data_IF_832520931341
#
_entry.id   IF_832520931341
#
_cell.length_a   1.000
_cell.length_b   1.000
_cell.length_c   1.000
_cell.angle_alpha   90.00
_cell.angle_beta   90.00
_cell.angle_gamma   90.00
#
_symmetry.space_group_name_H-M   'P 1'
#
loop_
_entity.id
_entity.type
_entity.pdbx_description
1 polymer ?
#
# COMPACT_ATOMS: atom_id res chain seq x y z
N UNK A 1 -8.94 -21.08 1.42
CA UNK A 1 -8.53 -20.90 1.98
C UNK A 1 -7.22 -21.45 1.92
N UNK A 2 -6.11 -20.63 1.67
CA UNK A 2 -4.72 -21.73 1.76
C UNK A 2 -4.01 -21.77 3.25
N UNK A 3 -4.38 -20.69 4.06
CA UNK A 3 -3.68 -20.52 5.24
C UNK A 3 -4.52 -21.41 6.17
N UNK A 4 -4.01 -22.19 7.59
CA UNK A 4 -4.46 -22.11 8.50
C UNK A 4 -4.31 -21.60 9.27
N UNK A 5 -5.01 -21.21 10.46
CA UNK A 5 -5.18 -20.04 11.47
C UNK A 5 -4.45 -19.90 12.22
N UNK A 6 -3.19 -21.18 12.77
CA UNK A 6 -1.80 -20.60 12.92
C UNK A 6 -1.11 -20.15 12.39
N UNK A 7 -1.11 -19.47 11.34
CA UNK A 7 -0.55 -18.92 10.52
C UNK A 7 -0.21 -17.34 10.58
N UNK A 8 -2.22 -16.43 11.37
CA UNK A 8 -2.32 -15.84 11.26
C UNK A 8 -2.53 -15.29 12.31
N UNK A 9 -1.75 -13.96 13.23
CA UNK A 9 -2.27 -13.40 14.49
C UNK A 9 -1.84 -12.06 14.56
N UNK A 10 -2.65 -11.17 15.37
CA UNK A 10 -2.72 -10.08 15.79
C UNK A 10 -0.94 -9.89 15.83
N UNK A 11 -0.38 -8.80 15.69
CA UNK A 11 1.09 -8.44 15.41
C UNK A 11 1.42 -7.56 16.65
N UNK A 12 0.32 -6.06 16.75
CA UNK A 12 0.61 -5.49 17.43
C UNK A 12 -0.83 -4.92 17.86
N UNK A 13 -1.43 -4.96 19.10
CA UNK A 13 -2.79 -4.70 19.32
C UNK A 13 -2.63 -3.15 20.52
N UNK A 14 -2.95 -2.05 19.42
CA UNK A 14 -2.68 -0.57 20.06
C UNK A 14 -4.13 0.38 20.77
N UNK A 15 -5.60 -0.86 20.62
CA UNK A 15 -6.77 -0.39 21.83
C UNK A 15 -6.60 0.21 22.93
N UNK A 16 -5.38 -0.03 23.73
CA UNK A 16 -5.39 0.83 24.89
C UNK A 16 -3.75 1.43 25.09
N UNK A 17 -3.17 1.05 23.92
CA UNK A 17 -1.56 1.70 24.13
C UNK A 17 -1.63 3.12 24.32
N UNK A 18 -0.52 3.23 24.69
CA UNK A 18 -0.23 4.88 24.56
C UNK A 18 1.32 5.36 24.04
N UNK A 19 1.37 5.50 22.66
CA UNK A 19 0.19 6.04 22.20
C UNK A 19 -0.71 4.78 21.57
N UNK A 20 -2.05 5.56 21.24
CA UNK A 20 -3.06 4.95 20.97
C UNK A 20 -3.12 5.00 19.55
N UNK A 21 -2.65 3.36 18.73
CA UNK A 21 -3.04 3.21 17.55
C UNK A 21 -4.06 3.61 16.59
N UNK A 22 -4.28 4.55 15.54
CA UNK A 22 -5.27 4.97 15.28
C UNK A 22 -5.76 4.40 14.13
N UNK A 23 -6.77 3.45 13.93
CA UNK A 23 -7.43 3.04 12.63
C UNK A 23 -6.04 3.30 12.03
N UNK A 24 -5.58 2.06 11.65
CA UNK A 24 -4.17 2.05 10.76
C UNK A 24 -4.70 1.51 8.95
N UNK A 25 -4.30 2.89 7.96
CA UNK A 25 -4.83 2.20 7.08
C UNK A 25 -3.30 1.84 6.16
N UNK A 26 -2.33 2.06 5.80
CA UNK A 26 -1.25 2.40 5.63
C UNK A 26 -0.44 1.48 6.15
N UNK A 27 0.21 0.56 5.91
CA UNK A 27 1.64 -0.06 6.31
C UNK A 27 3.24 -0.29 5.73
N UNK A 28 3.91 -0.33 5.83
CA UNK A 28 5.23 -0.63 5.17
C UNK A 28 6.32 -1.09 6.04
N UNK A 29 7.10 -1.50 5.65
CA UNK A 29 8.76 -2.41 6.34
C UNK A 29 10.15 -1.37 6.24
N UNK A 30 10.19 -0.82 7.37
CA UNK A 30 11.88 -0.58 7.23
C UNK A 30 12.95 -1.97 7.31
N UNK A 31 14.11 -1.45 6.43
CA UNK A 31 15.41 -2.00 6.64
C UNK A 31 15.87 -2.75 7.44
N UNK A 32 15.38 -2.23 9.02
CA UNK A 32 16.05 -2.57 10.39
C UNK A 32 14.93 -3.50 10.68
N UNK A 33 13.99 -3.62 9.66
CA UNK A 33 12.33 -4.91 10.18
C UNK A 33 11.54 -4.06 11.10
N UNK A 34 11.45 -2.69 10.99
CA UNK A 34 10.46 -2.37 11.90
C UNK A 34 9.45 -1.96 11.15
N UNK A 35 8.14 -1.71 11.84
CA UNK A 35 7.12 -2.08 11.29
C UNK A 35 6.21 -0.39 11.21
N UNK A 36 5.84 0.68 9.82
CA UNK A 36 5.18 1.26 10.23
C UNK A 36 4.08 1.64 9.55
N UNK A 37 3.00 2.48 9.85
CA UNK A 37 1.82 2.67 9.93
C UNK A 37 1.49 4.00 9.72
N UNK A 38 0.38 4.34 9.18
CA UNK A 38 -0.53 6.01 9.41
C UNK A 38 -1.41 5.40 10.46
N UNK A 39 -2.35 6.71 10.74
CA UNK A 39 -3.40 6.93 11.53
C UNK A 39 -4.19 8.11 10.98
N UNK A 40 -5.51 7.84 11.12
CA UNK A 40 -6.63 8.78 10.63
C UNK A 40 -6.79 10.56 10.70
N UNK A 41 -5.93 10.88 12.35
CA UNK A 41 -5.21 12.13 12.28
C UNK A 41 -3.65 12.24 11.58
N UNK A 42 -3.63 12.07 10.63
CA UNK A 42 -1.91 11.98 10.36
C UNK A 42 -0.98 11.46 11.07
N UNK A 43 -0.99 10.87 12.15
CA UNK A 43 0.00 9.92 13.23
C UNK A 43 0.54 9.23 12.11
N UNK A 44 2.13 8.68 12.49
CA UNK A 44 3.05 8.22 11.55
C UNK A 44 3.25 7.84 13.08
N UNK A 45 3.19 6.37 13.38
CA UNK A 45 3.47 5.17 14.12
C UNK A 45 5.14 4.20 13.40
N UNK A 46 5.95 3.85 14.18
CA UNK A 46 6.64 2.74 14.25
C UNK A 46 6.49 1.59 15.37
N UNK A 47 6.59 0.79 15.13
CA UNK A 47 6.78 -0.45 15.95
C UNK A 47 7.70 -0.82 15.73
N UNK A 48 8.43 -1.56 16.89
CA UNK A 48 9.94 -2.75 16.81
C UNK A 48 9.65 -3.69 15.62
N UNK A 49 10.53 -4.59 15.10
CA UNK A 49 10.52 -5.58 14.54
C UNK A 49 9.90 -7.03 15.47
N UNK A 50 9.39 -6.98 16.96
CA UNK A 50 9.03 -7.89 17.55
C UNK A 50 7.77 -7.71 17.56
N UNK A 51 7.37 -6.28 17.07
CA UNK A 51 5.33 -5.83 17.63
C UNK A 51 5.14 -5.32 19.15
N UNK A 52 6.41 -5.14 20.32
CA UNK A 52 6.39 -5.10 21.70
C UNK A 52 6.60 -3.86 21.84
N UNK A 53 6.84 -2.99 20.96
CA UNK A 53 6.58 -1.27 21.30
C UNK A 53 6.19 -0.39 20.08
N UNK A 54 5.27 0.78 20.27
CA UNK A 54 5.32 1.91 19.39
C UNK A 54 5.32 2.65 19.84
N UNK A 55 5.79 3.55 19.02
CA UNK A 55 6.39 5.32 18.96
C UNK A 55 5.53 6.08 17.79
N UNK A 56 4.88 7.31 18.03
CA UNK A 56 3.86 8.62 16.99
C UNK A 56 5.67 8.85 16.62
N UNK A 57 6.06 8.52 15.72
CA UNK A 57 7.68 9.19 15.08
C UNK A 57 7.18 10.89 14.60
N UNK A 58 5.78 10.98 13.71
CA UNK A 58 5.47 12.51 13.32
C UNK A 58 4.14 12.34 12.79
N UNK A 59 4.03 13.65 12.35
CA UNK A 59 2.26 13.49 12.18
C UNK A 59 2.41 14.54 10.78
N UNK A 60 1.54 14.24 9.92
CA UNK A 60 1.28 14.76 8.45
C UNK A 60 -0.08 16.19 9.06
N UNK A 61 -0.26 15.54 10.00
CA UNK A 61 -1.88 16.61 10.46
C UNK A 61 -3.17 16.40 9.85
N UNK A 62 -3.39 14.97 8.83
CA UNK A 62 -4.18 15.01 7.93
C UNK A 62 -4.95 13.42 8.15
N UNK A 63 -4.97 12.61 7.17
CA UNK A 63 -5.01 11.28 7.34
C UNK A 63 -4.07 10.31 6.09
N UNK A 64 -3.34 9.68 6.94
CA UNK A 64 -2.33 9.24 6.36
C UNK A 64 -3.55 7.81 5.74
N UNK A 65 -2.92 7.23 4.26
CA UNK A 65 -3.04 6.24 3.27
C UNK A 65 -2.04 5.18 2.94
N UNK A 66 -2.10 5.13 1.68
CA UNK A 66 -0.50 4.08 1.70
C UNK A 66 0.79 4.85 1.81
N UNK A 67 1.76 4.24 2.05
CA UNK A 67 2.83 4.30 2.79
C UNK A 67 3.92 3.45 1.94
N UNK A 68 5.38 4.07 1.35
CA UNK A 68 6.36 3.48 1.28
C UNK A 68 7.86 3.98 1.65
N UNK A 69 8.86 3.40 1.60
CA UNK A 69 9.93 3.88 1.40
C UNK A 69 10.80 4.16 0.33
N UNK A 70 11.72 5.00 0.60
CA UNK A 70 11.96 4.83 -1.17
C UNK A 70 13.78 4.19 -0.46
N UNK A 71 15.05 4.54 -1.69
CA UNK A 71 16.05 4.00 -1.03
C UNK A 71 16.89 4.45 -0.24
N UNK A 72 16.69 5.61 0.46
CA UNK A 72 17.37 6.68 1.48
C UNK A 72 16.90 6.36 2.70
N UNK A 73 15.89 5.65 3.10
CA UNK A 73 14.72 5.01 4.51
C UNK A 73 14.25 6.05 4.20
N UNK A 74 13.82 7.21 3.72
CA UNK A 74 12.70 7.99 4.01
C UNK A 74 11.39 7.49 3.49
N UNK A 75 10.55 8.24 4.27
CA UNK A 75 8.89 7.31 3.99
C UNK A 75 8.26 8.34 3.51
N UNK A 76 7.58 7.77 2.56
CA UNK A 76 6.36 8.73 1.42
C UNK A 76 5.11 8.20 2.22
N UNK A 77 4.53 9.39 2.10
CA UNK A 77 2.77 9.04 2.87
C UNK A 77 2.22 9.72 1.79
N UNK A 78 1.13 9.12 1.28
CA UNK A 78 -0.44 9.83 0.74
C UNK A 78 -0.78 10.01 1.97
N UNK A 79 -1.37 11.57 1.93
CA UNK A 79 -2.50 12.04 2.57
C UNK A 79 -3.81 12.19 1.81
N UNK A 80 -4.63 11.81 2.33
CA UNK A 80 -6.15 12.62 1.54
C UNK A 80 -6.81 13.46 2.59
N UNK A 81 -6.68 14.03 3.17
CA UNK A 81 -7.00 14.92 3.77
C UNK A 81 -6.00 16.41 3.39
N UNK A 82 -5.07 16.38 2.99
CA UNK A 82 -4.14 17.29 2.11
C UNK A 82 -4.11 17.17 0.81
N UNK A 83 -4.64 16.24 0.31
CA UNK A 83 -4.85 15.71 -0.97
C UNK A 83 -2.98 16.07 -1.58
N UNK A 84 -2.28 15.69 -1.07
CA UNK A 84 -0.71 15.28 -1.11
C UNK A 84 -0.16 14.43 -0.74
N UNK A 85 1.17 13.96 -1.27
CA UNK A 85 2.13 13.12 -0.60
C UNK A 85 3.12 13.83 0.31
N UNK A 86 3.50 13.24 1.33
CA UNK A 86 4.28 13.91 2.33
C UNK A 86 5.81 13.18 2.24
N UNK A 87 7.07 13.07 2.72
CA UNK A 87 7.83 12.85 2.62
C UNK A 87 8.33 13.11 4.08
N UNK A 88 8.51 12.34 4.94
CA UNK A 88 9.03 12.24 6.83
C UNK A 88 10.96 11.64 6.33
N UNK A 89 11.58 12.53 6.42
CA UNK A 89 12.96 12.34 6.81
C UNK A 89 13.21 11.46 7.86
N UNK A 90 12.98 10.16 8.36
CA UNK A 90 13.23 9.37 8.89
C UNK A 90 13.94 9.97 9.86
N UNK A 91 15.48 10.17 9.86
CA UNK A 91 16.46 10.25 10.51
C UNK A 91 16.40 12.00 10.97
N UNK A 92 15.63 12.60 10.66
CA UNK A 92 15.71 14.02 11.52
C UNK A 92 14.01 14.05 12.34
N UNK A 93 13.19 12.70 11.82
CA UNK A 93 11.79 13.25 12.23
C UNK A 93 10.92 14.31 11.42
N UNK A 94 11.23 15.27 10.50
CA UNK A 94 10.88 15.94 9.43
C UNK A 94 10.13 15.37 8.39
N UNK A 95 9.06 16.13 8.52
CA UNK A 95 7.66 16.07 7.59
C UNK A 95 7.55 17.23 6.28
N UNK A 96 7.55 17.05 5.30
CA UNK A 96 7.52 18.06 4.29
C UNK A 96 6.25 17.73 3.08
N UNK A 97 5.61 18.67 3.15
CA UNK A 97 4.74 18.24 1.65
C UNK A 97 6.05 18.08 0.55
N UNK A 98 5.92 16.89 -0.39
CA UNK A 98 6.56 16.28 -1.50
C UNK A 98 5.87 16.60 -2.88
N UNK A 99 4.35 16.74 -2.87
CA UNK A 99 4.16 16.55 -4.31
C UNK A 99 2.08 16.83 -4.09
N UNK A 100 1.69 17.62 -4.75
CA UNK A 100 0.18 17.84 -4.80
C UNK A 100 -0.47 17.53 -5.91
N UNK A 101 -0.03 17.02 -6.61
CA UNK A 101 -0.14 16.55 -8.08
C UNK A 101 0.73 17.04 -9.13
N UNK A 102 -0.06 17.12 -10.47
CA UNK A 102 0.80 17.60 -12.08
C UNK A 102 0.18 18.91 -12.31
N UNK A 103 0.71 19.49 -12.79
CA UNK A 103 0.33 20.81 -13.05
C UNK A 103 -1.00 20.96 -14.28
N UNK A 104 -1.96 21.65 -13.66
CA UNK A 104 -3.36 21.86 -13.96
C UNK A 104 -4.22 20.41 -13.11
N UNK A 105 -3.39 19.31 -12.54
CA UNK A 105 -4.13 18.46 -12.46
C UNK A 105 -3.77 17.93 -11.37
N UNK A 106 -4.18 18.59 -9.97
CA UNK A 106 -3.67 18.26 -8.51
C UNK A 106 -4.67 16.83 -8.43
N UNK A 107 -3.80 15.95 -7.04
CA UNK A 107 -4.20 15.52 -6.65
C UNK A 107 -5.74 15.53 -6.02
N UNK A 108 -6.84 14.42 -5.60
CA UNK A 108 -8.15 14.45 -5.05
C UNK A 108 -8.03 13.75 -3.57
N UNK A 109 -7.60 12.23 -3.77
CA UNK A 109 -7.32 11.21 -2.67
C UNK A 109 -6.25 10.30 -3.49
N UNK A 110 -5.10 10.95 -3.37
CA UNK A 110 -3.73 10.35 -3.63
C UNK A 110 -3.88 9.09 -2.61
N UNK A 111 -3.90 8.03 -2.91
CA UNK A 111 -4.12 6.60 -1.98
C UNK A 111 -2.86 5.77 -1.49
N UNK A 112 -1.96 5.02 -2.69
CA UNK A 112 -1.13 4.31 -3.04
C UNK A 112 -0.05 4.67 -3.64
N UNK A 113 1.49 4.94 -2.99
CA UNK A 113 2.66 4.86 -3.17
C UNK A 113 3.49 3.92 -3.71
N UNK A 114 3.96 4.15 -4.84
CA UNK A 114 4.79 2.68 -5.20
C UNK A 114 5.90 2.95 -5.87
N UNK A 115 7.51 2.94 -5.52
CA UNK A 115 8.72 3.17 -6.25
C UNK A 115 8.97 2.03 -7.41
N UNK A 116 9.66 2.64 -8.27
CA UNK A 116 10.43 1.76 -9.28
C UNK A 116 12.00 1.85 -9.02
N UNK A 117 12.91 1.23 -9.65
CA UNK A 117 13.85 1.08 -9.71
C UNK A 117 15.10 2.20 -9.97
N UNK A 118 14.35 2.75 -10.30
CA UNK A 118 15.32 4.47 -10.48
C UNK A 118 14.85 5.71 -9.63
N UNK A 119 13.77 5.53 -8.91
CA UNK A 119 13.35 6.23 -7.27
C UNK A 119 12.01 6.98 -8.24
N UNK A 120 11.60 7.06 -9.21
CA UNK A 120 10.56 7.97 -9.59
C UNK A 120 9.01 7.04 -8.49
N UNK A 121 8.26 7.78 -8.52
CA UNK A 121 7.38 7.39 -6.93
C UNK A 121 5.84 7.12 -8.55
N UNK A 122 4.97 6.16 -8.57
CA UNK A 122 3.78 6.28 -8.71
C UNK A 122 2.76 6.04 -7.87
N UNK A 123 1.74 7.03 -8.03
CA UNK A 123 0.88 7.30 -6.91
C UNK A 123 -0.46 6.91 -7.90
N UNK A 124 -1.62 6.48 -6.74
CA UNK A 124 -2.94 6.19 -7.15
C UNK A 124 -3.86 7.63 -6.42
N UNK A 125 -4.75 7.67 -7.81
CA UNK A 125 -5.61 9.57 -6.95
C UNK A 125 -6.57 8.09 -7.05
N UNK A 126 -7.43 8.11 -6.06
CA UNK A 126 -8.70 7.55 -5.82
C UNK A 126 -10.01 8.63 -6.81
N UNK A 127 -9.56 9.53 -6.52
CA UNK A 127 -10.26 10.35 -7.24
C UNK A 127 -11.21 11.33 -6.75
N UNK A 128 -12.49 10.59 -6.51
CA UNK A 128 -13.62 10.91 -5.61
C UNK A 128 -14.43 9.43 -5.04
N UNK A 129 -15.07 9.50 -4.23
CA UNK A 129 -15.96 7.99 -3.83
C UNK A 129 -17.70 8.37 -4.94
N UNK A 130 -17.56 6.96 -5.60
CA UNK A 130 -18.66 6.91 -6.43
C UNK A 130 -18.15 7.26 -8.41
N UNK A 131 -17.11 8.32 -8.39
CA UNK A 131 -16.84 8.29 -9.75
C UNK A 131 -15.44 8.10 -10.55
N UNK A 132 -15.51 7.42 -11.32
CA UNK A 132 -14.30 7.42 -11.70
C UNK A 132 -13.22 8.76 -12.16
N UNK A 133 -12.25 7.98 -12.10
CA UNK A 133 -11.28 9.59 -12.20
C UNK A 133 -9.80 9.10 -13.51
N UNK A 134 -8.76 9.58 -13.49
CA UNK A 134 -7.85 9.52 -13.97
C UNK A 134 -7.14 8.39 -12.96
N UNK A 135 -6.49 7.42 -12.70
CA UNK A 135 -5.83 6.70 -11.76
C UNK A 135 -4.40 6.69 -11.80
N UNK A 136 -3.78 6.97 -12.14
CA UNK A 136 -2.23 6.71 -11.74
C UNK A 136 -1.15 8.05 -11.96
N UNK A 137 -0.67 8.69 -11.18
CA UNK A 137 0.20 9.84 -11.57
C UNK A 137 2.00 8.81 -11.00
N UNK A 138 2.64 9.96 -11.63
CA UNK A 138 4.21 9.52 -11.57
C UNK A 138 4.79 10.53 -11.46
N UNK A 139 5.67 10.44 -10.24
CA UNK A 139 6.38 11.95 -9.23
C UNK A 139 7.35 11.70 -9.81
N UNK A 140 8.56 11.92 -10.13
CA UNK A 140 10.57 12.13 -10.62
C UNK A 140 10.57 12.51 -9.20
N UNK A 141 12.57 11.94 -8.74
CA UNK A 141 12.75 12.31 -8.14
C UNK A 141 12.60 13.73 -7.03
N UNK A 142 12.61 14.87 -7.68
CA UNK A 142 12.61 16.05 -7.41
C UNK A 142 10.89 16.66 -7.31
N UNK A 143 9.92 15.74 -7.05
CA UNK A 143 8.49 16.52 -6.73
C UNK A 143 7.90 16.55 -8.04
N UNK A 144 8.25 16.56 -8.75
CA UNK A 144 7.92 17.12 -10.24
C UNK A 144 6.71 15.94 -10.65
N UNK A 145 5.49 15.83 -10.95
CA UNK A 145 4.53 15.13 -11.03
C UNK A 145 3.90 14.92 -12.44
N UNK A 146 3.41 14.21 -13.45
CA UNK A 146 2.79 13.92 -14.35
C UNK A 146 1.39 13.24 -13.99
N UNK A 147 0.26 13.36 -14.82
CA UNK A 147 -0.66 12.30 -14.74
C UNK A 147 -0.27 11.22 -16.03
N UNK A 148 0.02 9.68 -15.38
CA UNK A 148 1.07 8.86 -16.03
C UNK A 148 -0.28 7.97 -17.02
N UNK A 149 -1.07 7.82 -16.13
CA UNK A 149 -1.96 6.67 -16.91
C UNK A 149 -3.53 7.67 -16.41
N UNK A 150 -4.00 8.60 -18.03
CA UNK A 150 -5.36 9.19 -17.80
C UNK A 150 -6.10 8.33 -18.46
N UNK A 151 -6.65 7.38 -17.70
CA UNK A 151 -7.82 6.67 -17.86
C UNK A 151 -8.67 6.91 -17.14
N UNK A 152 -9.61 6.62 -17.05
CA UNK A 152 -10.92 6.08 -16.01
C UNK A 152 -11.08 4.81 -15.17
N UNK A 153 -10.71 4.83 -14.05
CA UNK A 153 -9.78 4.11 -12.94
C UNK A 153 -11.16 4.34 -11.46
N UNK A 154 -12.01 3.47 -11.28
CA UNK A 154 -13.35 3.33 -9.91
C UNK A 154 -12.75 3.47 -8.98
N UNK A 155 -12.27 4.01 -8.36
CA UNK A 155 -11.14 3.99 -6.80
C UNK A 155 -9.95 3.24 -7.41
N UNK A 156 -9.21 4.21 -7.92
CA UNK A 156 -7.57 3.45 -8.03
C UNK A 156 -6.82 3.65 -6.44
N UNK A 157 -6.45 2.70 -6.11
CA UNK A 157 -5.67 2.30 -4.68
C UNK A 157 -4.49 1.63 -4.92
N UNK A 158 -4.53 0.12 -4.19
CA UNK A 158 -3.16 -0.59 -4.04
C UNK A 158 -2.48 -0.65 -5.59
N UNK A 159 -1.33 -0.48 -5.35
CA UNK A 159 -0.19 -0.58 -6.37
C UNK A 159 0.77 -1.65 -6.26
N UNK A 160 1.39 -2.42 -6.99
CA UNK A 160 2.18 -2.61 -7.26
C UNK A 160 3.32 -3.31 -8.69
N UNK A 161 4.61 -3.23 -8.45
CA UNK A 161 5.36 -2.92 -9.77
C UNK A 161 5.88 -4.49 -9.87
N UNK A 162 5.84 -5.00 -11.11
CA UNK A 162 6.28 -6.21 -11.37
C UNK A 162 7.69 -6.02 -11.28
N UNK A 163 8.61 -7.35 -10.79
CA UNK A 163 10.61 -7.66 -10.30
C UNK A 163 11.12 -6.61 -11.64
N UNK A 164 10.72 -6.95 -12.69
CA UNK A 164 11.44 -6.67 -13.68
C UNK A 164 11.54 -5.06 -14.24
N UNK A 165 9.86 -4.34 -13.86
CA UNK A 165 9.60 -2.87 -13.84
C UNK A 165 8.88 -2.77 -15.31
N UNK A 166 8.33 -3.83 -15.57
CA UNK A 166 7.89 -3.85 -17.09
C UNK A 166 6.56 -3.89 -16.95
N UNK A 167 5.91 -3.74 -15.88
CA UNK A 167 4.13 -3.53 -15.07
C UNK A 167 4.33 -3.18 -13.94
N UNK A 168 3.03 -2.24 -14.12
CA UNK A 168 2.03 -1.71 -12.76
C UNK A 168 0.85 -2.36 -12.74
N UNK A 169 0.83 -3.30 -11.42
CA UNK A 169 -0.84 -3.63 -11.15
C UNK A 169 -1.14 -2.53 -10.08
N UNK A 170 -2.48 -2.79 -10.67
CA UNK A 170 -3.26 -1.68 -10.03
C UNK A 170 -4.97 -2.29 -8.77
N UNK A 171 -5.10 -2.25 -7.71
CA UNK A 171 -6.67 -2.14 -7.35
C UNK A 171 -7.28 -1.25 -8.13
N UNK A 172 -8.65 -1.75 -8.21
CA UNK A 172 -9.56 -1.25 -8.45
C UNK A 172 -10.64 -1.33 -7.52
N UNK A 173 -10.97 -0.62 -6.68
CA UNK A 173 -11.56 -0.95 -5.51
C UNK A 173 -13.28 -0.95 -5.89
N UNK A 174 -14.23 0.16 -6.27
CA UNK A 174 -15.31 -0.40 -6.97
C UNK A 174 -15.61 -1.02 -7.52
N UNK A 175 -15.03 -1.37 -8.62
CA UNK A 175 -14.89 -2.22 -9.58
C UNK A 175 -14.98 -3.89 -9.34
N UNK A 176 -14.70 -3.71 -8.33
CA UNK A 176 -14.42 -5.42 -7.53
C UNK A 176 -12.92 -6.21 -8.70
N UNK A 177 -12.05 -5.46 -9.18
CA UNK A 177 -10.80 -5.71 -10.18
C UNK A 177 -9.43 -5.46 -9.80
N UNK A 178 -8.59 -6.15 -10.47
CA UNK A 178 -7.33 -6.08 -10.09
C UNK A 178 -6.95 -6.26 -12.18
N UNK A 179 -5.89 -4.82 -12.27
CA UNK A 179 -5.74 -5.18 -13.68
C UNK A 179 -3.86 -4.50 -13.81
N UNK A 180 -3.19 -4.78 -14.68
CA UNK A 180 -2.04 -4.13 -14.97
C UNK A 180 -1.76 -3.28 -16.19
N UNK A 181 -1.22 -2.34 -15.78
CA UNK A 181 -0.43 -1.15 -17.27
C UNK A 181 0.67 -1.47 -17.71
N UNK A 182 0.92 -2.10 -18.77
CA UNK A 182 2.25 -2.21 -19.41
C UNK A 182 3.07 -0.80 -19.20
N UNK A 183 4.30 -0.66 -18.94
CA UNK A 183 5.37 0.30 -18.70
C UNK A 183 6.09 -0.06 -19.77
N UNK A 184 5.82 1.03 -21.27
CA UNK A 184 6.57 0.89 -22.56
C UNK A 184 8.01 1.38 -22.36
N UNK A 185 9.09 0.86 -23.21
CA UNK A 185 10.65 1.18 -23.20
C UNK A 185 10.59 2.85 -23.08
N UNK A 186 9.70 3.37 -23.62
CA UNK A 186 9.78 4.68 -23.44
C UNK A 186 9.37 5.50 -21.57
N UNK A 187 9.37 4.55 -21.18
CA UNK A 187 8.40 4.62 -19.76
C UNK A 187 6.68 5.20 -19.82
N UNK A 188 6.10 5.31 -20.85
CA UNK A 188 4.94 5.80 -21.36
C UNK A 188 4.31 4.59 -21.09
N UNK A 189 2.70 5.10 -20.49
CA UNK A 189 1.30 4.20 -19.53
C UNK A 189 1.12 3.17 -21.10
N UNK A 190 0.62 1.65 -21.08
CA UNK A 190 0.50 1.04 -22.26
C UNK A 190 -1.24 0.86 -21.98
N UNK A 191 -1.86 0.03 -22.81
CA UNK A 191 -3.08 -0.43 -22.76
C UNK A 191 -3.38 -0.89 -21.09
N UNK A 192 -4.50 -0.99 -20.45
CA UNK A 192 -4.67 -1.91 -19.19
C UNK A 192 -4.96 -3.11 -19.70
N UNK A 193 -4.60 -3.97 -19.06
CA UNK A 193 -5.23 -5.37 -19.19
C UNK A 193 -5.68 -6.10 -18.00
N UNK A 194 -7.16 -6.68 -17.64
CA UNK A 194 -7.37 -7.65 -16.55
C UNK A 194 -6.58 -8.71 -15.99
N UNK A 195 -6.66 -8.44 -14.98
CA UNK A 195 -5.87 -9.50 -14.11
C UNK A 195 -6.71 -10.67 -13.54
N UNK A 196 -7.49 -9.78 -12.55
CA UNK A 196 -8.62 -10.94 -11.89
C UNK A 196 -9.58 -10.49 -11.60
N UNK A 197 -11.08 -10.47 -11.90
CA UNK A 197 -12.17 -10.05 -11.14
C UNK A 197 -12.60 -10.79 -9.88
N UNK A 198 -12.49 -10.12 -8.71
CA UNK A 198 -13.03 -10.05 -7.39
C UNK A 198 -14.46 -9.96 -6.68
N UNK A 199 -15.56 -10.55 -7.84
CA UNK A 199 -16.87 -9.59 -7.43
C UNK A 199 -17.12 -10.17 -6.07
N UNK A 200 -17.74 -9.05 -5.14
CA UNK A 200 -17.81 -9.20 -3.70
C UNK A 200 -16.95 -8.79 -2.75
N UNK A 201 -15.98 -8.51 -3.52
CA UNK A 201 -14.44 -7.96 -2.37
C UNK A 201 -14.31 -6.30 -3.11
N UNK A 202 -13.77 -5.43 -1.78
CA UNK A 202 -13.61 -4.46 -2.45
C UNK A 202 -11.69 -4.64 -2.24
N UNK A 203 -11.00 -4.79 -2.82
CA UNK A 203 -9.75 -4.50 -3.17
C UNK A 203 -9.14 -3.63 -2.95
N UNK A 204 -7.83 -3.40 -1.99
CA UNK A 204 -7.50 -2.41 -1.41
C UNK A 204 -5.94 -2.10 -2.04
N UNK A 205 -5.12 -2.31 -0.56
CA UNK A 205 -3.76 -2.68 -0.91
C UNK A 205 -3.14 -3.88 -1.81
N UNK A 206 -2.09 -3.71 -2.66
CA UNK A 206 -1.22 -4.58 -3.05
C UNK A 206 0.41 -4.85 -2.73
N UNK A 207 0.62 -6.23 -2.37
CA UNK A 207 1.88 -6.48 -2.92
C UNK A 207 2.49 -7.84 -3.27
N UNK A 208 3.70 -8.06 -3.93
CA UNK A 208 3.59 -8.91 -4.51
C UNK A 208 5.18 -10.08 -3.99
N UNK A 209 5.31 -10.90 -4.22
CA UNK A 209 5.95 -12.13 -4.13
C UNK A 209 7.10 -12.37 -5.26
N UNK A 210 7.92 -13.22 -4.61
CA UNK A 210 9.06 -13.18 -5.61
C UNK A 210 9.10 -14.41 -6.74
N UNK A 211 7.98 -14.75 -6.64
CA UNK A 211 7.14 -15.77 -7.54
C UNK A 211 5.75 -15.25 -8.70
N UNK A 212 5.77 -14.07 -8.61
CA UNK A 212 4.84 -12.96 -8.63
C UNK A 212 3.55 -12.83 -8.72
N UNK A 213 3.20 -13.65 -7.49
CA UNK A 213 1.96 -14.00 -6.84
C UNK A 213 1.20 -12.46 -6.46
N UNK A 214 0.45 -11.64 -6.72
CA UNK A 214 -0.18 -10.50 -6.24
C UNK A 214 -0.89 -11.12 -4.55
N UNK A 215 -0.95 -10.51 -3.69
CA UNK A 215 -1.58 -10.67 -2.22
C UNK A 215 -2.28 -9.02 -2.02
N UNK A 216 -3.49 -9.29 -1.93
CA UNK A 216 -4.67 -8.33 -1.63
C UNK A 216 -5.32 -8.20 -0.57
N UNK A 217 -4.91 -7.10 0.38
CA UNK A 217 -5.74 -7.08 1.19
C UNK A 217 -7.66 -6.44 0.52
N UNK A 218 -8.55 -7.14 1.29
CA UNK A 218 -9.84 -6.63 0.83
C UNK A 218 -10.67 -5.86 2.00
N UNK A 219 -10.56 -4.52 2.01
CA UNK A 219 -11.59 -3.46 3.39
C UNK A 219 -12.99 -4.44 3.26
N UNK A 220 -13.45 -5.09 2.30
CA UNK A 220 -14.56 -6.03 3.01
C UNK A 220 -14.83 -7.10 1.57
N UNK A 221 -15.18 -8.52 1.93
CA UNK A 221 -14.95 -8.86 3.28
C UNK A 221 -13.86 -8.66 3.73
N UNK A 222 -13.36 -8.97 4.99
CA UNK A 222 -12.14 -9.25 6.03
C UNK A 222 -11.39 -10.12 5.42
N UNK A 223 -10.73 -10.12 4.44
CA UNK A 223 -9.78 -11.43 3.91
C UNK A 223 -8.65 -10.50 3.43
N UNK A 224 -7.63 -11.54 2.90
CA UNK A 224 -6.81 -11.69 2.07
C UNK A 224 -6.58 -12.22 0.54
N UNK A 225 -6.42 -12.11 -0.12
CA UNK A 225 -6.82 -13.34 -1.51
C UNK A 225 -5.20 -12.97 -2.45
N UNK A 226 -5.09 -13.89 -2.54
CA UNK A 226 -3.63 -14.43 -3.63
C UNK A 226 -3.96 -14.57 -4.64
N UNK A 227 -3.47 -13.79 -5.68
CA UNK A 227 -3.27 -13.78 -7.70
C UNK A 227 -2.53 -14.43 -7.53
N UNK A 228 -2.26 -15.50 -8.56
CA UNK A 228 -1.34 -16.01 -9.37
C UNK A 228 -0.77 -15.42 -10.64
N UNK A 229 -0.22 -15.93 -11.40
CA UNK A 229 0.94 -15.02 -12.52
C UNK A 229 0.05 -15.72 -13.32
N UNK A 230 -1.05 -16.63 -13.54
CA UNK A 230 -2.28 -17.12 -14.35
C UNK A 230 -3.72 -16.46 -14.12
N UNK A 231 -3.98 -15.31 -12.82
CA UNK A 231 -4.80 -14.76 -12.76
C UNK A 231 -6.03 -15.67 -12.05
N UNK A 232 -5.58 -16.83 -11.10
CA UNK A 232 -5.76 -18.01 -10.13
C UNK A 232 -6.07 -16.93 -8.63
N UNK A 233 -7.33 -16.54 -8.43
CA UNK A 233 -7.92 -16.04 -7.69
C UNK A 233 -8.16 -17.38 -6.18
N UNK A 234 -7.25 -17.04 -5.18
CA UNK A 234 -7.49 -17.83 -3.47
C UNK A 234 -7.40 -17.13 -2.49
N UNK A 235 -8.26 -17.58 -1.65
CA UNK A 235 -8.60 -16.66 -0.59
C UNK A 235 -7.58 -17.20 0.61
N UNK A 236 -6.32 -16.23 0.48
CA UNK A 236 -5.13 -16.71 1.50
C UNK A 236 -5.69 -16.82 2.81
N UNK A 237 -6.26 -15.84 3.10
CA UNK A 237 -7.31 -16.19 4.80
C UNK A 237 -7.97 -14.92 4.74
N UNK A 238 -8.96 -15.21 5.82
CA UNK A 238 -10.61 -14.42 5.84
C UNK A 238 -11.04 -14.76 7.48
N UNK A 239 -11.02 -13.22 7.77
CA UNK A 239 -12.00 -13.36 9.61
C UNK A 239 -13.08 -12.80 9.45
N UNK A 240 -14.71 -13.73 9.32
CA UNK A 240 -15.37 -13.23 9.70
C UNK A 240 -16.18 -12.90 10.50
N UNK A 241 -15.62 -12.65 11.71
CA UNK A 241 -15.80 -11.98 13.01
C UNK A 241 -14.89 -10.94 13.01
N UNK A 242 -13.98 -10.69 12.00
CA UNK A 242 -13.22 -9.07 11.97
C UNK A 242 -12.02 -8.86 13.54
N UNK A 243 -11.97 -10.30 13.97
CA UNK A 243 -10.98 -10.04 15.39
C UNK A 243 -9.84 -9.76 14.75
N UNK A 244 -9.22 -10.43 13.89
CA UNK A 244 -7.72 -10.91 13.57
C UNK A 244 -7.37 -9.82 12.52
N UNK A 245 -8.78 -10.35 11.06
CA UNK A 245 -8.59 -8.97 9.85
C UNK A 245 -9.39 -8.11 10.45
N UNK A 246 -9.58 -6.91 10.06
CA UNK A 246 -10.82 -6.30 10.50
C UNK A 246 -10.53 -5.41 9.48
N UNK A 247 -11.71 -5.21 8.35
CA UNK A 247 -11.23 -4.01 7.21
C UNK A 247 -10.33 -4.27 6.68
N UNK A 248 -8.93 -5.24 6.31
CA UNK A 248 -7.45 -4.83 5.97
C UNK A 248 -7.63 -3.94 4.64
N UNK A 249 -6.56 -2.95 4.99
CA UNK A 249 -6.17 -2.34 3.70
C UNK A 249 -5.05 -2.61 2.98
N UNK A 250 -3.72 -1.83 3.63
CA UNK A 250 -2.43 -2.62 3.18
C UNK A 250 -2.02 -3.63 3.61
N UNK A 251 -1.14 -3.91 2.67
CA UNK A 251 -0.13 -5.03 2.67
C UNK A 251 1.01 -4.59 2.36
N UNK A 252 1.65 -4.85 3.48
CA UNK A 252 3.36 -5.25 3.29
C UNK A 252 4.28 -6.62 3.91
N UNK A 253 5.20 -6.75 3.18
CA UNK A 253 6.34 -7.92 3.32
C UNK A 253 7.57 -7.61 4.18
N UNK A 254 7.88 -8.97 5.10
CA UNK A 254 9.51 -9.02 5.69
C UNK A 254 9.56 -10.38 5.51
N UNK A 255 10.38 -10.31 4.38
CA UNK A 255 11.18 -11.83 4.07
C UNK A 255 9.51 -12.51 3.85
N UNK A 256 9.45 -13.83 4.14
CA UNK A 256 8.44 -14.37 4.29
C UNK A 256 7.12 -14.18 5.19
N UNK A 257 7.09 -13.28 5.91
CA UNK A 257 6.22 -12.41 6.29
C UNK A 257 5.19 -11.64 6.18
N UNK A 258 4.13 -11.64 6.06
CA UNK A 258 3.03 -10.02 5.59
C UNK A 258 2.82 -9.62 6.97
N UNK A 259 2.51 -8.35 6.73
CA UNK A 259 1.73 -7.46 7.88
C UNK A 259 0.58 -7.12 6.74
N UNK A 260 -0.06 -6.42 7.67
CA UNK A 260 -1.41 -6.10 7.02
C UNK A 260 -2.28 -4.76 8.39
N UNK A 261 -2.46 -3.74 7.59
CA UNK A 261 -3.23 -2.86 8.93
C UNK A 261 -4.72 -2.97 8.16
N UNK A 262 -5.25 -2.83 9.70
CA UNK A 262 -6.72 -3.01 9.52
C UNK A 262 -7.74 -1.85 10.25
N UNK A 263 -8.40 -0.95 9.09
CA UNK A 263 -8.85 0.32 9.47
C UNK A 263 -10.23 0.04 10.24
N UNK A 264 -10.75 -0.91 10.74
CA UNK A 264 -11.72 -1.30 11.18
C UNK A 264 -11.40 -1.56 12.97
N UNK A 265 -9.81 -1.37 13.14
CA UNK A 265 -9.61 -1.60 14.69
C UNK A 265 -8.40 -0.96 14.76
N UNK A 266 -8.17 -1.32 15.73
CA UNK A 266 -6.76 -0.31 16.60
C UNK A 266 -5.37 -1.34 16.43
N UNK A 267 -5.48 -2.20 15.50
CA UNK A 267 -4.25 -3.32 15.38
C UNK A 267 -3.93 -3.69 14.13
N UNK A 268 -2.23 -4.61 13.82
CA UNK A 268 -1.96 -4.46 13.05
C UNK A 268 -1.74 -6.20 12.85
N UNK A 269 -2.37 -6.93 11.47
CA UNK A 269 -1.80 -8.27 11.67
C UNK A 269 -0.89 -8.87 11.00
N UNK A 270 -0.06 -10.28 11.21
CA UNK A 270 0.87 -10.56 10.78
C UNK A 270 0.54 -12.09 10.35
N UNK A 271 0.77 -12.30 9.19
CA UNK A 271 0.59 -13.58 8.03
C UNK A 271 1.43 -14.41 8.32
N UNK A 272 1.59 -15.47 8.41
CA UNK A 272 3.00 -16.28 7.53
C UNK A 272 2.88 -16.67 6.20
N UNK A 273 3.56 -15.94 5.37
CA UNK A 273 2.99 -16.63 3.88
C UNK A 273 3.69 -17.83 3.43
N UNK A 274 4.68 -17.95 3.74
CA UNK A 274 5.71 -18.53 3.37
C UNK A 274 6.77 -18.57 2.23
N UNK A 275 6.14 -17.58 1.58
CA UNK A 275 6.94 -17.36 0.08
C UNK A 275 7.95 -15.92 0.48
N UNK A 276 8.69 -15.57 0.06
CA UNK A 276 9.62 -14.35 0.22
C UNK A 276 8.83 -13.09 -0.60
N UNK A 277 8.49 -11.97 -0.50
CA UNK A 277 7.54 -10.47 -0.47
C UNK A 277 8.93 -9.92 -1.31
N UNK A 278 8.51 -9.75 -2.64
CA UNK A 278 9.55 -9.18 -3.74
C UNK A 278 9.88 -7.74 -2.92
N UNK A 279 11.36 -7.77 -2.74
CA UNK A 279 11.69 -6.47 -2.19
C UNK A 279 11.95 -5.54 -3.90
N UNK A 280 11.30 -4.87 -3.64
CA UNK A 280 11.45 -3.12 -4.73
C UNK A 280 12.88 -3.43 -4.89
N UNK A 281 13.59 -3.25 -6.44
CA UNK A 281 15.18 -2.91 -6.29
C UNK A 281 15.46 -1.80 -6.03
N UNK A 282 15.82 -1.69 -4.98
CA UNK A 282 16.42 -0.94 -4.16
C UNK A 282 17.95 -1.18 -4.17
N UNK A 283 19.18 -0.26 -4.88
CA UNK A 283 20.49 -0.68 -5.24
C UNK A 283 20.92 -1.18 -4.54
N UNK A 284 22.13 -2.18 -4.90
CA UNK A 284 23.20 -2.74 -4.45
C UNK A 284 23.29 -2.60 -3.32
N UNK A 285 22.61 -3.39 -2.16
CA UNK A 285 23.54 -3.01 -0.93
C UNK A 285 22.31 -3.60 0.50
N UNK A 286 21.60 -4.24 -0.47
CA UNK A 286 20.89 -5.36 0.96
C UNK A 286 21.71 -6.88 1.23
#
# INVERSE_FOLDING_TARGET
MLLADDRVSVFFDGTLGDPQLDHPEGVAVATDGSVWCGGERGQIFRLDPDGTSIEEVASTGGFCLGMAFDRSGDLFICDMKHAAVFRLEVASGRVDRFCDGAPGRPFLIPNYPAFDAVGRLYVSDSHRFGAPGPGVFRVEPDGRAELWYDRDVTFANGLALAADGSELFVAETFASNLFRIPIREDGSAGEREEVAHVPGSLPDGLAIDVDGNLYVGCYEPSQVLRIDPAGTVDVLWHDVTAHTLAHPTNVAFRGTTMFTSNLGRWHLTRIEVGIEGLRLPIGDGW
#
